data_IF_324012363194
#
_entry.id   IF_324012363194
#
_cell.length_a   1.000
_cell.length_b   1.000
_cell.length_c   1.000
_cell.angle_alpha   90.00
_cell.angle_beta   90.00
_cell.angle_gamma   90.00
#
_symmetry.space_group_name_H-M   'P 1'
#
loop_
_entity.id
_entity.type
_entity.pdbx_description
1 polymer ?
#
# COMPACT_ATOMS: atom_id res chain seq x y z
N UNK A 1 -40.40 7.43 -6.51
CA UNK A 1 -39.36 7.75 -6.30
C UNK A 1 -38.15 6.18 -5.56
N UNK A 2 -38.81 5.43 -5.28
CA UNK A 2 -37.91 4.30 -4.69
C UNK A 2 -37.30 3.45 -6.16
N UNK A 3 -38.14 3.74 -7.24
CA UNK A 3 -37.53 2.52 -8.64
C UNK A 3 -36.06 3.91 -9.03
N UNK A 4 -36.38 5.40 -8.54
CA UNK A 4 -35.21 6.23 -9.10
C UNK A 4 -33.91 5.85 -8.25
N UNK A 5 -34.21 5.61 -6.92
CA UNK A 5 -32.52 5.13 -6.27
C UNK A 5 -32.37 3.67 -6.17
N UNK A 6 -32.82 2.55 -6.99
CA UNK A 6 -32.90 1.44 -7.63
C UNK A 6 -31.89 2.24 -8.94
N UNK A 7 -32.22 2.74 -9.74
CA UNK A 7 -31.81 2.96 -11.58
C UNK A 7 -30.63 3.42 -10.73
N UNK A 8 -30.46 4.65 -9.74
CA UNK A 8 -29.70 5.26 -9.13
C UNK A 8 -28.10 4.19 -8.88
N UNK A 9 -28.76 3.70 -7.62
CA UNK A 9 -28.18 2.47 -7.60
C UNK A 9 -27.24 1.40 -8.40
N UNK A 10 -27.92 0.87 -9.11
CA UNK A 10 -27.36 0.43 -10.26
C UNK A 10 -26.39 1.08 -11.33
N UNK A 11 -26.77 2.36 -11.48
CA UNK A 11 -25.99 3.71 -12.56
C UNK A 11 -24.54 3.34 -11.17
N UNK A 12 -24.16 3.93 -10.11
CA UNK A 12 -23.53 3.41 -9.69
C UNK A 12 -22.55 2.53 -9.59
N UNK A 13 -22.95 1.36 -9.56
CA UNK A 13 -22.57 0.14 -9.59
C UNK A 13 -21.67 -0.50 -10.70
N UNK A 14 -22.26 -0.08 -11.89
CA UNK A 14 -21.90 0.04 -12.99
C UNK A 14 -20.61 0.74 -13.23
N UNK A 15 -20.78 2.27 -12.80
CA UNK A 15 -19.51 3.00 -12.80
C UNK A 15 -18.34 2.49 -11.60
N UNK A 16 -18.59 2.35 -10.64
CA UNK A 16 -18.10 1.34 -9.65
C UNK A 16 -17.13 0.10 -10.41
N UNK A 17 -17.77 -0.97 -11.25
CA UNK A 17 -17.35 -1.91 -11.47
C UNK A 17 -16.18 -1.52 -12.89
N UNK A 18 -16.80 -0.37 -13.88
CA UNK A 18 -15.78 0.11 -14.72
C UNK A 18 -14.56 1.08 -14.15
N UNK A 19 -14.43 1.46 -12.76
CA UNK A 19 -13.44 2.29 -12.57
C UNK A 19 -12.28 1.44 -11.93
N UNK A 20 -13.07 0.06 -11.50
CA UNK A 20 -11.91 -0.73 -10.87
C UNK A 20 -12.48 -2.34 -10.68
N UNK A 21 -12.15 -3.41 -11.03
CA UNK A 21 -12.51 -5.09 -11.31
C UNK A 21 -12.82 -5.61 -10.31
N UNK A 22 -12.22 -5.05 -8.82
CA UNK A 22 -12.84 -5.52 -7.46
C UNK A 22 -14.29 -4.62 -6.88
N UNK A 23 -14.63 -4.27 -7.59
CA UNK A 23 -15.87 -3.59 -7.19
C UNK A 23 -16.73 -4.11 -7.83
N UNK A 24 -16.71 -5.71 -8.66
CA UNK A 24 -17.87 -6.32 -9.00
C UNK A 24 -18.55 -7.09 -7.83
N UNK A 25 -17.95 -6.86 -6.74
CA UNK A 25 -18.64 -7.34 -5.22
C UNK A 25 -19.69 -7.20 -4.56
N UNK A 26 -19.49 -5.34 -5.65
CA UNK A 26 -20.93 -4.07 -4.92
C UNK A 26 -21.96 -4.90 -5.34
N UNK A 27 -22.54 -5.74 -6.43
CA UNK A 27 -23.38 -6.27 -6.74
C UNK A 27 -24.07 -7.37 -6.02
N UNK A 28 -23.37 -8.42 -5.40
CA UNK A 28 -23.85 -9.60 -4.74
C UNK A 28 -24.00 -8.99 -3.41
N UNK A 29 -23.56 -7.78 -3.00
CA UNK A 29 -23.70 -7.29 -1.82
C UNK A 29 -25.06 -6.70 -2.00
N UNK A 30 -24.58 -6.09 -2.53
CA UNK A 30 -26.52 -4.57 -2.53
C UNK A 30 -27.85 -6.09 -2.90
N UNK A 31 -27.54 -6.89 -3.35
CA UNK A 31 -28.65 -7.80 -3.48
C UNK A 31 -28.42 -8.91 -2.45
N UNK A 32 -27.44 -9.26 -1.87
CA UNK A 32 -27.80 -9.80 -0.80
C UNK A 32 -28.39 -8.92 0.65
N UNK A 33 -28.31 -7.47 0.94
CA UNK A 33 -28.82 -6.99 1.92
C UNK A 33 -30.51 -6.74 1.39
N UNK A 34 -30.82 -6.21 0.24
CA UNK A 34 -32.33 -6.54 -0.07
C UNK A 34 -32.52 -7.46 0.07
N UNK A 35 -32.02 -8.81 -0.21
CA UNK A 35 -32.86 -10.30 0.13
C UNK A 35 -33.08 -10.21 1.64
N UNK A 36 -32.16 -9.94 2.24
CA UNK A 36 -32.14 -9.85 3.61
C UNK A 36 -33.50 -9.05 3.99
N UNK A 37 -33.56 -7.86 3.36
CA UNK A 37 -34.65 -7.10 3.98
C UNK A 37 -35.86 -7.03 3.28
N UNK A 38 -35.98 -7.62 2.17
CA UNK A 38 -36.77 -8.10 1.69
C UNK A 38 -37.72 -9.84 2.32
N UNK A 39 -36.92 -10.84 3.14
CA UNK A 39 -37.05 -12.01 2.68
C UNK A 39 -37.05 -11.94 4.70
N UNK A 40 -36.48 -11.31 5.29
CA UNK A 40 -36.28 -11.40 6.63
C UNK A 40 -37.05 -10.50 7.49
N UNK A 41 -37.87 -9.17 6.43
CA UNK A 41 -38.06 -7.73 7.59
C UNK A 41 -39.20 -7.50 6.61
N UNK A 42 -39.22 -7.39 5.33
CA UNK A 42 -40.56 -7.24 4.70
C UNK A 42 -42.01 -8.02 4.45
N UNK A 43 -41.44 -9.58 4.29
CA UNK A 43 -41.68 -10.90 4.04
C UNK A 43 -42.88 -11.09 2.96
N UNK A 44 -43.82 -9.93 2.91
CA UNK A 44 -45.20 -10.12 1.85
C UNK A 44 -44.96 -9.47 0.84
N UNK A 45 -43.58 -8.72 0.21
CA UNK A 45 -43.26 -8.24 -0.73
C UNK A 45 -42.19 -8.70 -1.92
N UNK A 46 -41.93 -9.84 -1.45
CA UNK A 46 -40.95 -10.79 -1.98
C UNK A 46 -40.83 -10.66 -3.77
N UNK A 47 -42.19 -10.55 -4.28
CA UNK A 47 -42.08 -10.33 -6.00
C UNK A 47 -41.76 -8.98 -6.54
N UNK A 48 -41.50 -7.76 -5.47
CA UNK A 48 -41.07 -6.59 -5.76
C UNK A 48 -39.38 -6.79 -5.60
N UNK A 49 -38.78 -7.83 -4.88
CA UNK A 49 -37.68 -7.80 -4.51
C UNK A 49 -36.69 -8.33 -6.26
N UNK A 50 -37.91 -9.26 -6.91
CA UNK A 50 -37.15 -9.91 -8.76
C UNK A 50 -37.34 -8.13 -9.44
N UNK A 51 -38.14 -7.55 -9.22
CA UNK A 51 -38.54 -6.55 -9.80
C UNK A 51 -37.25 -5.84 -9.50
N UNK A 52 -36.72 -5.38 -8.39
CA UNK A 52 -35.92 -4.30 -7.77
C UNK A 52 -34.30 -4.99 -8.32
N UNK A 53 -34.32 -5.98 -8.25
CA UNK A 53 -32.61 -6.97 -8.48
C UNK A 53 -32.75 -6.50 -10.57
N UNK A 54 -33.98 -7.01 -11.20
CA UNK A 54 -33.70 -6.46 -12.69
C UNK A 54 -33.39 -5.34 -12.78
N UNK A 55 -34.29 -4.30 -11.99
CA UNK A 55 -33.87 -3.00 -12.49
C UNK A 55 -32.64 -2.34 -12.30
N UNK A 56 -31.92 -3.07 -11.24
CA UNK A 56 -30.69 -2.43 -10.49
C UNK A 56 -29.66 -3.47 -11.78
N UNK A 57 -29.57 -4.48 -12.05
CA UNK A 57 -28.66 -5.22 -12.91
C UNK A 57 -28.80 -4.97 -14.36
N UNK A 58 -30.42 -4.33 -14.68
CA UNK A 58 -30.11 -3.23 -16.40
C UNK A 58 -29.71 -2.16 -16.34
N UNK A 59 -29.40 -1.48 -15.11
CA UNK A 59 -28.75 -0.23 -14.81
C UNK A 59 -27.15 -0.43 -14.63
N UNK A 60 -26.99 -1.47 -13.81
CA UNK A 60 -25.56 -1.89 -13.52
C UNK A 60 -24.67 -2.58 -14.83
N UNK A 61 -25.22 -2.92 -15.64
CA UNK A 61 -24.69 -3.95 -17.13
C UNK A 61 -25.04 -2.88 -17.92
N UNK A 62 -26.31 -1.95 -17.90
CA UNK A 62 -25.92 -0.94 -19.17
C UNK A 62 -24.48 0.17 -19.12
N UNK A 63 -24.81 0.57 -17.77
CA UNK A 63 -23.67 1.75 -17.20
C UNK A 63 -22.57 1.06 -17.70
N UNK A 64 -22.13 -0.19 -17.71
CA UNK A 64 -20.87 -0.77 -17.77
C UNK A 64 -20.44 -0.81 -19.32
N UNK A 65 -21.56 -1.50 -19.49
CA UNK A 65 -21.42 -1.34 -20.75
C UNK A 65 -21.43 -0.38 -21.97
N UNK A 66 -22.15 1.09 -21.47
CA UNK A 66 -21.31 2.14 -22.02
C UNK A 66 -20.26 2.59 -21.93
N UNK A 67 -19.21 2.12 -21.03
CA UNK A 67 -17.93 2.21 -20.60
C UNK A 67 -17.60 2.19 -21.43
N UNK A 68 -17.36 0.71 -21.64
CA UNK A 68 -17.09 -0.46 -22.38
C UNK A 68 -17.27 0.01 -24.15
N UNK A 69 -18.31 1.07 -24.40
CA UNK A 69 -18.51 0.89 -26.28
C UNK A 69 -19.37 -0.39 -26.38
N UNK A 70 -19.88 -1.01 -25.30
CA UNK A 70 -20.70 -2.34 -25.96
C UNK A 70 -19.86 -3.45 -25.74
N UNK A 71 -18.43 -3.52 -25.87
CA UNK A 71 -18.00 -4.40 -25.84
C UNK A 71 -17.75 -5.31 -24.13
N UNK A 72 -18.66 -5.42 -23.97
CA UNK A 72 -18.33 -6.27 -22.48
C UNK A 72 -17.40 -7.36 -22.38
N UNK A 73 -16.70 -7.97 -23.91
CA UNK A 73 -15.66 -9.41 -23.36
C UNK A 73 -14.26 -8.45 -22.78
N UNK A 74 -14.04 -7.39 -23.37
CA UNK A 74 -13.17 -6.37 -23.00
C UNK A 74 -12.91 -6.23 -21.16
N UNK A 75 -14.13 -5.92 -20.78
CA UNK A 75 -14.17 -6.21 -18.98
C UNK A 75 -14.05 -7.32 -18.69
N UNK A 76 -14.74 -8.58 -19.79
CA UNK A 76 -14.48 -9.96 -18.91
C UNK A 76 -13.04 -10.02 -18.68
N UNK A 77 -12.33 -10.02 -19.97
CA UNK A 77 -11.03 -10.45 -20.01
C UNK A 77 -10.11 -9.64 -18.81
N UNK A 78 -10.53 -8.38 -18.75
CA UNK A 78 -10.08 -7.47 -17.56
C UNK A 78 -10.06 -8.32 -16.30
N UNK A 79 -11.15 -8.59 -15.99
CA UNK A 79 -11.75 -8.81 -14.89
C UNK A 79 -10.51 -10.21 -14.48
N UNK A 80 -10.79 -11.38 -15.46
CA UNK A 80 -10.26 -12.27 -15.56
C UNK A 80 -9.10 -12.79 -15.64
N UNK A 81 -8.30 -11.61 -16.15
CA UNK A 81 -6.61 -11.58 -15.82
C UNK A 81 -6.59 -10.81 -14.22
N UNK A 82 -7.24 -9.91 -13.75
CA UNK A 82 -7.40 -9.89 -12.45
C UNK A 82 -7.20 -10.51 -11.54
N UNK A 83 -8.87 -11.85 -11.60
CA UNK A 83 -8.84 -12.73 -10.94
C UNK A 83 -7.37 -13.99 -10.70
N UNK A 84 -7.00 -14.19 -12.19
CA UNK A 84 -5.57 -14.59 -12.25
C UNK A 84 -4.54 -14.57 -11.38
N UNK A 85 -4.27 -13.10 -11.42
CA UNK A 85 -2.94 -12.23 -10.90
C UNK A 85 -3.29 -12.72 -9.50
N UNK A 86 -4.89 -11.96 -8.95
CA UNK A 86 -4.82 -12.34 -7.59
C UNK A 86 -5.01 -13.65 -6.85
N UNK A 87 -5.23 -14.90 -7.48
CA UNK A 87 -4.64 -16.20 -7.43
C UNK A 87 -3.85 -16.43 -7.12
N UNK A 88 -2.51 -16.27 -8.23
CA UNK A 88 -1.26 -16.93 -8.32
C UNK A 88 -0.52 -16.02 -7.01
N UNK A 89 -1.39 -14.97 -6.44
CA UNK A 89 -0.56 -15.01 -5.57
C UNK A 89 0.57 -13.98 -5.36
N UNK A 90 1.45 -12.77 -4.62
CA UNK A 90 2.02 -12.05 -4.77
C UNK A 90 3.22 -11.89 -3.35
N UNK A 91 4.57 -11.55 -4.10
CA UNK A 91 5.36 -11.59 -2.39
C UNK A 91 4.86 -10.35 -1.98
N UNK A 92 4.77 -10.55 -0.35
CA UNK A 92 4.13 -10.43 0.53
C UNK A 92 5.37 -10.33 1.94
N UNK A 93 5.33 -8.78 2.46
CA UNK A 93 6.07 -8.86 3.83
C UNK A 93 4.91 -7.95 4.85
N UNK A 94 5.11 -8.47 5.92
CA UNK A 94 4.56 -8.19 6.87
C UNK A 94 5.00 -8.44 8.12
N UNK A 95 5.57 -7.21 9.38
CA UNK A 95 6.38 -7.51 10.51
C UNK A 95 7.36 -8.36 10.84
N UNK A 96 8.21 -8.67 9.52
CA UNK A 96 9.40 -9.73 9.25
C UNK A 96 8.56 -11.12 8.66
N UNK A 97 7.66 -11.02 8.17
CA UNK A 97 6.81 -12.22 7.90
C UNK A 97 6.85 -12.28 6.45
N UNK A 98 7.24 -13.53 5.59
CA UNK A 98 6.77 -13.35 4.00
C UNK A 98 5.98 -14.39 3.43
N UNK A 99 4.95 -14.14 2.69
CA UNK A 99 3.93 -14.62 2.53
C UNK A 99 4.25 -14.71 1.09
N UNK A 100 3.68 -15.78 0.18
CA UNK A 100 3.01 -15.34 -1.29
C UNK A 100 1.63 -15.93 -1.18
N UNK A 101 0.85 -16.28 -0.27
CA UNK A 101 -0.31 -16.62 -0.35
C UNK A 101 -0.98 -15.53 0.62
N UNK A 102 -0.59 -14.60 0.99
CA UNK A 102 -0.90 -13.87 2.22
C UNK A 102 -1.02 -14.58 3.83
N UNK A 103 -0.98 -13.85 4.72
CA UNK A 103 -1.23 -14.07 6.14
C UNK A 103 -3.01 -12.93 6.32
N UNK A 104 -3.59 -13.81 7.00
CA UNK A 104 -5.33 -12.97 7.60
C UNK A 104 -4.66 -11.71 8.31
N UNK A 105 -3.66 -11.74 9.20
CA UNK A 105 -3.86 -10.44 9.74
C UNK A 105 -3.05 -9.29 9.05
N UNK A 106 -2.69 -8.99 7.69
CA UNK A 106 -1.99 -8.30 7.00
C UNK A 106 -2.56 -6.82 6.78
N UNK A 107 -4.01 -6.92 6.65
CA UNK A 107 -4.72 -5.78 6.41
C UNK A 107 -5.05 -5.25 8.18
N UNK A 108 -5.65 -6.28 8.55
CA UNK A 108 -6.10 -5.58 10.15
C UNK A 108 -4.76 -5.02 10.84
N UNK A 109 -3.38 -5.59 10.28
CA UNK A 109 -2.19 -4.85 10.75
C UNK A 109 -1.95 -3.66 9.83
N UNK A 110 -1.97 -3.50 8.81
CA UNK A 110 -2.05 -2.46 7.93
C UNK A 110 -2.67 -1.34 8.50
N UNK A 111 -3.77 -1.61 8.52
CA UNK A 111 -4.76 -0.61 8.88
C UNK A 111 -4.45 -0.15 10.07
N UNK A 112 -4.08 -1.30 11.22
CA UNK A 112 -4.01 -0.37 12.67
C UNK A 112 -3.21 0.67 13.22
N UNK A 113 -1.73 -0.08 11.89
CA UNK A 113 -0.26 1.35 12.27
C UNK A 113 -0.43 2.47 10.86
N UNK A 114 -1.38 2.01 9.70
CA UNK A 114 -1.62 3.43 8.76
C UNK A 114 -2.58 4.46 9.06
N UNK A 115 -3.42 4.06 9.92
CA UNK A 115 -4.48 4.59 9.85
C UNK A 115 -4.29 5.60 11.56
N UNK A 116 -4.76 7.24 11.27
CA UNK A 116 -4.58 7.85 12.73
C UNK A 116 -4.79 7.29 13.74
N UNK A 117 -4.59 7.27 14.94
CA UNK A 117 -4.72 6.96 16.04
C UNK A 117 -5.81 7.62 16.88
N UNK A 118 -6.55 9.05 16.43
CA UNK A 118 -7.91 9.47 16.29
C UNK A 118 -9.29 8.81 15.42
N UNK A 119 -9.09 8.07 14.32
CA UNK A 119 -9.66 6.88 13.75
C UNK A 119 -9.92 6.28 14.18
N UNK A 120 -8.94 5.77 14.57
CA UNK A 120 -9.47 4.17 15.35
C UNK A 120 -9.82 4.28 16.87
N UNK A 121 -9.26 5.39 17.57
CA UNK A 121 -10.40 5.58 18.53
C UNK A 121 -11.72 5.31 18.37
N UNK A 122 -11.98 6.66 17.23
CA UNK A 122 -13.44 7.04 17.33
C UNK A 122 -13.84 5.83 16.75
N UNK A 123 -13.49 5.01 15.83
CA UNK A 123 -13.79 3.44 15.02
C UNK A 123 -14.21 2.56 16.29
N UNK A 124 -13.18 2.36 16.89
CA UNK A 124 -13.86 1.71 18.47
C UNK A 124 -15.12 2.30 19.02
N UNK A 125 -14.95 3.31 19.11
CA UNK A 125 -16.21 4.17 19.84
C UNK A 125 -17.60 3.69 19.29
N UNK A 126 -17.61 3.98 17.81
CA UNK A 126 -18.53 3.85 16.96
C UNK A 126 -19.18 2.19 17.33
N UNK A 127 -18.13 1.21 16.91
CA UNK A 127 -18.63 -0.55 17.43
C UNK A 127 -19.30 -0.18 18.96
N UNK A 128 -18.71 0.30 19.69
CA UNK A 128 -19.44 0.30 21.33
C UNK A 128 -20.67 1.27 21.22
N UNK A 129 -21.13 2.44 20.52
CA UNK A 129 -22.00 3.11 20.27
C UNK A 129 -23.30 2.11 20.16
N UNK A 130 -22.95 1.63 18.61
CA UNK A 130 -23.86 0.52 17.68
C UNK A 130 -23.91 -0.84 18.54
N UNK A 131 -23.22 -1.11 19.31
CA UNK A 131 -23.35 -2.67 20.06
C UNK A 131 -23.96 -1.91 21.29
N UNK A 132 -24.17 -0.87 22.18
CA UNK A 132 -25.41 -0.37 23.19
C UNK A 132 -26.58 -0.16 22.66
N UNK A 133 -26.71 0.60 21.87
CA UNK A 133 -27.73 1.31 21.09
C UNK A 133 -28.24 0.46 19.46
N UNK A 134 -28.50 -0.43 19.53
CA UNK A 134 -28.43 -1.18 18.15
C UNK A 134 -30.04 -0.83 17.66
N UNK A 135 -29.65 -0.23 16.58
CA UNK A 135 -30.68 0.42 15.43
C UNK A 135 -30.40 -0.31 14.08
N UNK A 136 -32.21 -1.14 13.48
CA UNK A 136 -31.89 -1.72 12.24
C UNK A 136 -31.37 -1.05 10.47
N UNK A 137 -31.18 0.16 11.07
CA UNK A 137 -30.56 1.30 9.67
C UNK A 137 -29.24 0.80 10.12
N UNK A 138 -28.31 0.36 10.88
CA UNK A 138 -26.94 0.43 11.05
C UNK A 138 -26.23 -0.94 10.13
N UNK A 139 -27.66 -2.00 10.23
CA UNK A 139 -27.48 -2.99 8.66
C UNK A 139 -27.09 -2.46 7.57
N UNK A 140 -26.85 -1.60 7.02
CA UNK A 140 -27.31 -1.13 5.78
C UNK A 140 -25.41 -0.45 5.95
N UNK A 141 -24.41 -0.29 6.96
CA UNK A 141 -23.63 -0.04 7.14
C UNK A 141 -22.21 -1.34 7.73
N UNK A 142 -22.78 -1.92 8.07
CA UNK A 142 -22.22 -3.00 9.07
C UNK A 142 -22.09 -3.99 7.89
N UNK A 143 -23.52 -4.57 7.37
CA UNK A 143 -23.11 -5.47 6.40
C UNK A 143 -21.79 -5.30 5.51
N UNK A 144 -22.18 -4.23 4.83
CA UNK A 144 -21.23 -4.57 3.54
C UNK A 144 -19.70 -3.74 4.05
N UNK A 145 -19.15 -3.17 5.61
CA UNK A 145 -18.05 -3.07 6.01
C UNK A 145 -17.76 -4.39 6.22
N UNK A 146 -18.37 -5.45 7.13
CA UNK A 146 -17.94 -6.99 7.49
C UNK A 146 -17.56 -7.73 5.84
N UNK A 147 -18.65 -7.77 5.48
CA UNK A 147 -18.49 -8.20 3.87
C UNK A 147 -16.73 -8.06 3.27
N UNK A 148 -16.88 -6.34 2.85
CA UNK A 148 -15.14 -6.21 2.39
C UNK A 148 -14.27 -6.58 3.04
N UNK A 149 -14.80 -6.43 4.77
CA UNK A 149 -13.38 -6.68 5.66
C UNK A 149 -12.92 -7.93 5.39
N UNK A 150 -13.81 -8.85 5.44
CA UNK A 150 -13.50 -10.53 5.73
C UNK A 150 -13.34 -11.07 3.87
N UNK A 151 -13.51 -10.60 2.11
CA UNK A 151 -13.10 -10.61 1.49
C UNK A 151 -11.64 -10.00 1.71
N UNK A 152 -11.06 -8.90 2.25
CA UNK A 152 -9.91 -8.59 2.36
C UNK A 152 -9.47 -9.30 2.77
N UNK A 153 -9.34 -9.31 4.17
CA UNK A 153 -8.40 -10.75 4.85
C UNK A 153 -7.82 -11.69 4.64
N UNK A 154 -9.34 -12.06 3.83
CA UNK A 154 -8.43 -13.61 2.75
C UNK A 154 -8.13 -13.33 1.70
N UNK A 155 -8.13 -12.33 1.19
CA UNK A 155 -7.04 -11.41 -0.45
C UNK A 155 -5.79 -12.09 -0.12
N UNK A 156 -5.19 -12.96 -1.13
CA UNK A 156 -3.50 -13.39 -1.57
C UNK A 156 -2.80 -11.72 -1.38
N UNK A 157 -3.68 -10.71 -2.57
CA UNK A 157 -2.73 -9.45 -3.00
C UNK A 157 -2.91 -8.84 -1.66
N UNK A 158 -1.44 -8.72 -1.10
CA UNK A 158 -1.94 -8.07 0.10
C UNK A 158 0.21 -7.36 0.30
N UNK A 159 0.06 -6.80 -1.13
CA UNK A 159 0.78 -5.46 -1.47
C UNK A 159 0.89 -3.82 -1.09
N UNK A 160 -0.23 -4.10 0.15
CA UNK A 160 -0.60 -2.49 0.12
C UNK A 160 -2.04 -1.71 0.99
N UNK A 161 -2.13 -1.27 2.01
CA UNK A 161 -3.17 -0.32 2.61
C UNK A 161 -4.41 -0.26 1.34
N UNK A 162 -4.21 -0.21 0.04
CA UNK A 162 -4.90 0.77 -0.79
C UNK A 162 -5.87 -0.69 -0.92
N UNK A 163 -5.77 -1.40 -0.78
CA UNK A 163 -6.85 -2.77 -1.27
C UNK A 163 -7.59 -2.50 -0.26
N UNK A 164 -7.74 -2.34 0.82
CA UNK A 164 -8.58 -1.97 2.12
C UNK A 164 -9.43 -0.43 1.93
N UNK A 165 -9.34 0.78 0.88
CA UNK A 165 -9.44 1.93 1.16
C UNK A 165 -11.07 1.47 0.97
N UNK A 166 -12.02 0.65 0.30
CA UNK A 166 -13.97 0.79 -0.11
C UNK A 166 -14.03 0.84 1.26
N UNK A 167 -13.43 0.35 2.65
CA UNK A 167 -14.01 0.33 3.71
C UNK A 167 -13.86 1.76 4.63
N UNK A 168 -13.00 2.98 3.96
CA UNK A 168 -13.23 4.14 4.32
C UNK A 168 -14.23 4.39 4.48
N UNK A 169 -15.17 5.14 3.79
CA UNK A 169 -16.53 5.48 3.75
C UNK A 169 -17.42 4.57 4.99
N UNK A 170 -17.25 3.65 5.50
CA UNK A 170 -17.80 2.79 5.96
C UNK A 170 -17.21 3.30 8.30
N UNK A 171 -15.73 2.89 7.64
CA UNK A 171 -15.65 3.90 8.93
C UNK A 171 -14.80 4.97 9.45
N UNK A 172 -15.61 5.74 8.15
CA UNK A 172 -15.98 7.50 8.91
C UNK A 172 -17.41 7.69 9.43
N UNK A 173 -18.25 6.83 8.84
CA UNK A 173 -19.39 6.68 9.25
C UNK A 173 -19.73 5.90 10.66
N UNK A 174 -19.03 4.77 11.30
CA UNK A 174 -18.74 4.03 12.23
C UNK A 174 -18.12 5.13 13.06
N UNK A 175 -17.09 5.77 12.66
CA UNK A 175 -16.59 6.48 13.41
C UNK A 175 -17.23 7.77 14.47
N UNK A 176 -18.11 8.48 13.43
CA UNK A 176 -18.61 9.72 13.65
C UNK A 176 -20.07 9.33 14.56
N UNK A 177 -20.64 8.15 14.51
CA UNK A 177 -21.78 7.43 15.28
C UNK A 177 -21.02 7.76 17.02
N UNK A 178 -19.74 7.01 16.95
CA UNK A 178 -18.92 6.82 18.68
C UNK A 178 -18.32 8.52 18.57
N UNK A 179 -18.08 9.40 17.73
CA UNK A 179 -17.94 10.66 18.76
C UNK A 179 -18.94 11.55 19.26
N UNK A 180 -20.11 11.13 18.29
CA UNK A 180 -21.34 11.68 18.01
C UNK A 180 -22.26 11.33 19.42
N UNK A 181 -21.68 9.88 19.85
CA UNK A 181 -22.47 9.30 21.10
C UNK A 181 -21.63 9.40 22.07
N UNK A 182 -20.52 9.51 22.11
CA UNK A 182 -19.65 10.06 23.18
C UNK A 182 -18.80 11.58 23.75
N UNK A 183 -18.94 12.43 22.33
CA UNK A 183 -18.66 13.77 22.55
C UNK A 183 -18.55 14.42 24.06
N UNK A 184 -20.17 14.35 24.64
CA UNK A 184 -20.15 14.80 25.85
C UNK A 184 -19.67 14.57 27.41
N UNK A 185 -19.28 13.36 27.11
CA UNK A 185 -18.26 12.89 27.95
C UNK A 185 -16.99 13.61 28.13
N UNK A 186 -16.88 14.29 28.62
CA UNK A 186 -15.58 14.77 29.40
C UNK A 186 -14.26 14.31 29.40
N UNK A 187 -14.05 12.87 29.44
CA UNK A 187 -12.33 12.35 29.71
C UNK A 187 -12.73 12.02 28.27
N UNK A 188 -13.76 11.22 27.56
CA UNK A 188 -13.64 10.75 26.20
C UNK A 188 -13.37 11.92 25.47
N UNK A 189 -14.00 12.70 25.20
CA UNK A 189 -14.05 13.93 24.66
C UNK A 189 -12.17 14.66 24.47
N UNK A 190 -11.80 14.90 25.79
CA UNK A 190 -10.05 15.35 25.89
C UNK A 190 -9.53 13.88 25.51
N UNK A 191 -9.46 12.68 25.66
CA UNK A 191 -8.87 11.52 25.24
C UNK A 191 -9.00 11.83 23.26
N UNK A 192 -10.05 12.00 22.97
CA UNK A 192 -10.35 12.30 21.43
C UNK A 192 -9.64 13.30 20.64
N UNK A 193 -9.54 14.42 21.35
CA UNK A 193 -8.83 15.70 21.13
C UNK A 193 -7.42 15.48 21.01
N UNK A 194 -6.94 15.13 22.48
CA UNK A 194 -5.09 14.20 22.25
C UNK A 194 -5.04 13.84 21.14
N UNK A 195 -5.90 12.22 20.99
CA UNK A 195 -5.32 11.51 19.56
C UNK A 195 -5.18 12.01 18.71
N UNK A 196 -6.32 13.21 17.86
CA UNK A 196 -6.47 14.83 17.26
C UNK A 196 -5.17 14.84 17.09
N UNK A 197 -4.66 15.60 17.84
CA UNK A 197 -3.54 16.46 18.05
C UNK A 197 -2.26 15.42 17.62
N UNK A 198 -2.03 14.63 18.20
CA UNK A 198 -1.03 13.20 18.09
C UNK A 198 -1.35 13.09 16.80
N UNK A 199 -2.07 12.73 16.55
CA UNK A 199 -2.67 12.40 14.81
C UNK A 199 -2.00 13.43 14.07
N UNK A 200 -2.36 14.68 14.26
CA UNK A 200 -1.97 15.98 13.47
C UNK A 200 -0.43 16.75 13.57
N UNK A 201 0.30 16.25 14.77
CA UNK A 201 1.75 16.15 14.53
C UNK A 201 2.28 15.38 13.45
N UNK A 202 1.79 13.74 13.89
CA UNK A 202 2.87 12.20 13.00
C UNK A 202 2.25 12.77 11.49
N UNK A 203 1.52 14.00 11.46
CA UNK A 203 1.00 14.03 9.65
C UNK A 203 1.79 14.61 8.94
N UNK A 204 2.12 15.80 10.19
CA UNK A 204 3.02 17.05 9.93
C UNK A 204 4.45 16.66 9.69
N UNK A 205 5.34 15.68 10.69
CA UNK A 205 6.13 15.00 10.79
C UNK A 205 6.73 14.43 8.53
N UNK A 206 5.22 13.86 8.48
CA UNK A 206 5.38 12.48 7.14
C UNK A 206 5.29 13.78 6.20
N UNK A 207 4.92 14.81 6.32
CA UNK A 207 4.82 15.86 5.02
C UNK A 207 5.98 16.08 4.56
N UNK A 208 5.79 15.67 3.41
CA UNK A 208 4.87 15.41 2.16
C UNK A 208 4.71 14.21 1.61
N UNK A 209 5.62 13.14 2.49
CA UNK A 209 5.94 11.80 2.08
C UNK A 209 4.08 10.98 2.40
N UNK A 210 3.30 11.23 2.16
CA UNK A 210 2.12 10.49 2.83
C UNK A 210 1.93 8.80 2.58
N UNK A 211 2.56 8.11 1.54
CA UNK A 211 2.71 6.98 1.39
C UNK A 211 3.31 6.08 2.53
N UNK A 212 4.22 7.24 3.19
CA UNK A 212 5.29 6.61 3.91
C UNK A 212 4.63 6.51 5.42
N UNK A 213 3.66 7.13 6.05
CA UNK A 213 2.96 7.40 6.78
C UNK A 213 2.59 6.02 7.79
N UNK A 214 3.02 6.59 8.77
CA UNK A 214 2.79 5.20 10.01
C UNK A 214 2.11 6.15 11.26
N UNK A 215 1.59 5.67 12.18
CA UNK A 215 1.00 6.62 13.07
C UNK A 215 2.55 5.84 14.37
N UNK A 216 1.80 6.73 15.49
CA UNK A 216 2.53 6.61 16.58
C UNK A 216 2.36 5.75 17.47
N UNK A 217 1.83 4.26 17.24
CA UNK A 217 1.63 3.12 18.10
C UNK A 217 3.41 2.43 17.49
N UNK A 218 3.68 2.86 16.22
CA UNK A 218 4.89 2.14 15.46
C UNK A 218 6.36 2.73 15.66
N UNK A 219 5.83 4.27 16.25
CA UNK A 219 7.16 4.52 16.26
C UNK A 219 6.67 6.23 14.73
N UNK A 220 5.57 5.73 14.07
CA UNK A 220 5.91 6.51 13.05
C UNK A 220 6.31 6.02 11.90
N UNK A 221 6.51 7.18 10.83
CA UNK A 221 7.28 6.87 9.77
C UNK A 221 9.09 6.10 9.56
N UNK A 222 9.75 6.73 10.50
CA UNK A 222 11.00 6.42 10.60
C UNK A 222 10.58 4.83 10.88
N UNK A 223 9.94 4.37 11.45
CA UNK A 223 9.92 2.98 11.56
C UNK A 223 8.83 2.02 11.10
N UNK A 224 8.23 2.39 9.83
CA UNK A 224 7.13 2.06 9.24
C UNK A 224 7.87 0.23 8.08
N UNK A 225 9.03 0.56 7.83
CA UNK A 225 9.71 -0.01 6.61
C UNK A 225 9.96 -1.65 7.63
N UNK A 226 10.13 -1.31 8.92
CA UNK A 226 10.33 -3.04 9.46
C UNK A 226 8.91 -3.32 9.53
N UNK A 227 7.39 -3.16 9.81
CA UNK A 227 6.17 -3.65 9.58
C UNK A 227 5.60 -3.78 8.17
N UNK A 228 5.95 -3.21 6.90
CA UNK A 228 5.46 -2.98 6.44
C UNK A 228 6.70 -2.79 4.89
N UNK A 229 6.38 -3.24 3.55
CA UNK A 229 6.95 -3.10 2.49
C UNK A 229 6.24 -2.73 0.94
N UNK A 230 6.99 -2.68 0.31
CA UNK A 230 5.92 -2.17 -0.93
C UNK A 230 5.08 -1.33 -1.41
N UNK A 231 4.31 -1.62 -1.39
CA UNK A 231 3.03 -0.44 -2.15
C UNK A 231 2.70 0.77 -0.63
N UNK A 232 3.13 -0.13 0.36
CA UNK A 232 2.83 0.80 2.03
C UNK A 232 3.69 1.57 2.09
N UNK A 233 5.42 1.79 1.74
CA UNK A 233 6.14 2.91 1.35
C UNK A 233 6.28 3.60 -0.15
N UNK A 234 6.44 2.89 -0.83
CA UNK A 234 7.15 3.37 -2.16
C UNK A 234 6.88 3.05 -3.62
N UNK A 235 6.85 3.49 -4.47
CA UNK A 235 6.65 3.06 -5.67
C UNK A 235 7.39 4.08 -6.89
N UNK A 236 8.43 4.71 -6.01
CA UNK A 236 9.48 5.85 -6.89
C UNK A 236 9.07 7.35 -6.76
N UNK A 237 8.67 7.28 -5.85
CA UNK A 237 8.09 9.19 -5.50
C UNK A 237 9.08 9.60 -4.52
N UNK A 238 10.48 8.94 -3.76
CA UNK A 238 11.45 9.45 -2.94
C UNK A 238 12.36 9.08 -3.80
N UNK A 239 12.24 9.36 -5.12
CA UNK A 239 13.92 9.50 -6.14
C UNK A 239 14.22 10.80 -5.97
N UNK A 240 13.30 11.58 -6.46
CA UNK A 240 13.26 12.98 -6.22
C UNK A 240 13.64 13.45 -4.98
N UNK A 241 13.32 13.35 -3.77
CA UNK A 241 14.26 13.51 -2.50
C UNK A 241 15.66 12.82 -2.79
N UNK A 242 15.87 11.85 -3.03
CA UNK A 242 17.43 11.13 -3.19
C UNK A 242 18.26 12.20 -4.28
N UNK A 243 17.81 12.68 -5.45
CA UNK A 243 17.71 13.27 -6.66
C UNK A 243 18.59 14.65 -5.70
N UNK A 244 17.45 14.95 -4.80
CA UNK A 244 17.98 16.51 -4.33
C UNK A 244 19.55 16.20 -3.04
N UNK A 245 19.07 16.00 -2.83
CA UNK A 245 20.42 15.17 -1.82
C UNK A 245 21.78 15.19 -2.72
N UNK A 246 21.71 14.42 -3.64
CA UNK A 246 22.87 14.02 -4.45
C UNK A 246 23.40 15.29 -4.67
N UNK A 247 22.55 16.23 -5.23
CA UNK A 247 22.57 17.33 -5.95
C UNK A 247 23.61 18.33 -4.90
N UNK A 248 22.90 18.38 -3.96
CA UNK A 248 23.60 19.60 -2.99
C UNK A 248 24.82 19.05 -2.75
N UNK A 249 25.49 17.52 -2.69
CA UNK A 249 26.58 16.60 -2.50
C UNK A 249 27.06 16.55 -3.57
N UNK A 250 27.45 17.45 -4.64
CA UNK A 250 28.17 17.65 -5.58
C UNK A 250 27.72 15.99 -6.81
N UNK A 251 26.45 15.69 -6.65
CA UNK A 251 25.77 14.60 -7.80
C UNK A 251 26.79 13.27 -7.78
N UNK A 252 27.58 12.66 -7.07
CA UNK A 252 28.37 11.83 -6.92
C UNK A 252 27.68 10.65 -7.52
N UNK A 253 27.93 9.26 -8.46
CA UNK A 253 27.52 8.56 -8.79
C UNK A 253 27.00 7.34 -7.83
N UNK A 254 26.18 6.56 -7.59
CA UNK A 254 25.53 5.79 -6.83
C UNK A 254 25.27 4.08 -6.93
N UNK A 255 25.38 3.54 -6.48
CA UNK A 255 25.14 2.13 -6.77
C UNK A 255 23.82 1.98 -6.07
N UNK A 256 22.74 1.80 -6.74
CA UNK A 256 21.39 1.38 -6.69
C UNK A 256 20.64 0.46 -6.55
N UNK A 257 20.25 0.00 -5.71
CA UNK A 257 19.51 -1.21 -5.49
C UNK A 257 17.60 -0.96 -5.54
N UNK A 258 17.19 -0.59 -6.58
CA UNK A 258 15.85 0.04 -6.27
C UNK A 258 14.70 -0.62 -6.50
N UNK A 259 13.75 -0.20 -6.10
CA UNK A 259 12.25 -0.60 -6.15
C UNK A 259 11.51 0.26 -6.40
N UNK A 260 10.52 0.57 -7.62
CA UNK A 260 9.76 1.43 -8.13
C UNK A 260 9.46 1.45 -9.43
N UNK A 261 8.74 2.59 -10.04
CA UNK A 261 9.03 2.97 -11.33
C UNK A 261 9.21 4.45 -12.10
N UNK A 262 9.99 5.19 -11.49
CA UNK A 262 10.48 6.38 -11.23
C UNK A 262 11.80 6.21 -11.66
N UNK A 263 12.00 6.88 -12.91
CA UNK A 263 13.63 7.05 -13.12
C UNK A 263 14.28 7.65 -12.87
N UNK A 264 15.51 7.17 -12.34
CA UNK A 264 16.62 7.82 -11.90
C UNK A 264 17.14 8.94 -12.12
N UNK A 265 16.69 9.00 -13.90
CA UNK A 265 18.17 9.25 -15.06
C UNK A 265 17.12 10.17 -15.44
N UNK A 266 16.16 10.54 -15.09
CA UNK A 266 14.99 11.74 -15.17
C UNK A 266 15.14 12.95 -14.14
N UNK A 267 15.62 12.29 -13.09
CA UNK A 267 16.13 13.82 -11.64
C UNK A 267 17.19 13.94 -12.15
N UNK A 268 18.04 13.44 -12.85
CA UNK A 268 19.87 13.52 -13.21
C UNK A 268 20.57 13.01 -11.93
N UNK A 269 20.16 11.65 -11.59
CA UNK A 269 20.96 10.70 -10.45
C UNK A 269 21.84 9.83 -11.81
N UNK A 270 23.34 9.77 -11.25
CA UNK A 270 24.06 8.98 -12.01
C UNK A 270 24.11 7.51 -10.87
N UNK A 271 24.02 6.59 -12.12
CA UNK A 271 23.86 5.08 -11.03
C UNK A 271 24.16 4.43 -12.19
N UNK A 272 24.91 3.24 -10.93
CA UNK A 272 25.06 1.49 -11.41
C UNK A 272 23.58 1.27 -10.57
N UNK A 273 22.59 0.34 -11.64
CA UNK A 273 21.38 -0.82 -10.95
C UNK A 273 22.34 -1.60 -10.39
N UNK A 274 22.03 -1.99 -9.36
CA UNK A 274 22.07 -3.32 -8.65
C UNK A 274 20.83 -4.14 -8.16
N UNK A 275 20.34 -5.63 -8.53
CA UNK A 275 19.07 -6.04 -8.32
C UNK A 275 17.84 -5.48 -8.69
N UNK A 276 17.60 -4.42 -9.25
CA UNK A 276 16.45 -3.79 -9.96
C UNK A 276 15.02 -4.58 -9.45
N UNK A 277 13.96 -4.25 -9.06
CA UNK A 277 13.13 -4.32 -9.19
C UNK A 277 12.14 -3.90 -9.58
N UNK A 278 11.19 -3.98 -10.75
CA UNK A 278 10.67 -2.64 -11.45
C UNK A 278 9.68 -2.97 -12.59
N UNK A 279 8.97 -2.97 -13.06
CA UNK A 279 7.74 -2.71 -13.95
C UNK A 279 7.84 -2.73 -15.19
N UNK A 280 9.31 -1.61 -15.29
CA UNK A 280 9.89 -1.10 -16.82
C UNK A 280 11.39 -0.96 -16.30
N UNK A 281 12.08 -1.59 -17.48
CA UNK A 281 13.37 -1.63 -17.83
C UNK A 281 14.09 -0.44 -16.88
N UNK A 282 15.61 -0.69 -16.26
CA UNK A 282 16.21 0.41 -15.53
C UNK A 282 17.00 0.57 -15.82
N UNK A 283 17.89 0.36 -17.20
CA UNK A 283 19.55 -0.27 -17.29
C UNK A 283 20.42 0.79 -16.71
N UNK A 284 20.18 2.08 -16.12
CA UNK A 284 21.56 2.70 -15.10
C UNK A 284 21.99 3.93 -16.64
N UNK A 285 22.91 4.70 -15.93
CA UNK A 285 23.78 5.69 -16.85
C UNK A 285 25.48 5.04 -17.15
N UNK A 286 25.44 3.98 -17.16
CA UNK A 286 26.59 3.74 -17.39
C UNK A 286 27.81 4.13 -17.07
N UNK A 287 27.69 4.81 -15.56
CA UNK A 287 28.97 4.97 -14.62
C UNK A 287 30.01 3.66 -14.46
N UNK A 288 31.20 4.39 -14.44
CA UNK A 288 32.39 3.47 -14.27
C UNK A 288 32.20 3.12 -12.77
N UNK A 289 32.84 1.77 -12.14
CA UNK A 289 32.63 2.35 -10.69
C UNK A 289 34.02 1.94 -10.07
N UNK A 290 34.76 1.79 -11.27
CA UNK A 290 36.23 1.91 -10.64
C UNK A 290 36.46 3.45 -10.64
N UNK A 291 36.11 4.88 -10.75
CA UNK A 291 36.24 6.31 -10.78
C UNK A 291 35.31 6.54 -9.86
N UNK A 292 34.61 5.94 -9.18
CA UNK A 292 34.00 6.06 -7.81
C UNK A 292 35.17 6.91 -6.84
N UNK A 293 34.70 7.78 -6.53
CA UNK A 293 35.68 8.63 -5.15
C UNK A 293 34.87 8.00 -3.87
N UNK A 294 33.40 8.33 -3.64
CA UNK A 294 32.93 7.50 -2.60
C UNK A 294 31.93 5.98 -3.13
N UNK A 295 31.91 5.27 -2.33
CA UNK A 295 31.37 3.72 -2.46
C UNK A 295 29.84 4.75 -1.53
N UNK A 296 29.02 5.26 -2.61
CA UNK A 296 27.52 5.46 -2.17
C UNK A 296 26.91 4.47 -2.54
N UNK A 297 26.07 3.41 -1.39
CA UNK A 297 24.78 2.68 -1.68
C UNK A 297 23.48 3.34 -1.06
N UNK A 298 22.26 3.49 -2.43
CA UNK A 298 20.91 3.26 -2.43
C UNK A 298 20.31 1.98 -2.55
N UNK A 299 19.85 2.32 -1.36
CA UNK A 299 18.56 0.91 -1.53
C UNK A 299 17.06 1.22 -1.44
N UNK A 300 16.05 0.75 -1.80
CA UNK A 300 14.49 1.11 -1.75
C UNK A 300 14.55 -0.07 -0.18
N UNK A 301 13.29 0.92 0.55
CA UNK A 301 13.15 -0.23 1.56
C UNK A 301 12.55 -1.51 1.53
N UNK A 302 11.66 -1.75 0.54
CA UNK A 302 10.98 -2.77 -0.23
C UNK A 302 12.50 -4.33 -0.34
N UNK A 303 13.90 -3.38 -1.24
CA UNK A 303 14.76 -3.68 -1.60
C UNK A 303 15.48 -4.97 -0.18
N UNK A 304 15.46 -3.71 0.62
CA UNK A 304 16.05 -3.62 1.94
C UNK A 304 15.61 -4.73 2.36
N UNK A 305 14.13 -4.87 2.75
CA UNK A 305 13.41 -6.33 3.31
C UNK A 305 13.38 -7.28 2.27
N UNK A 306 14.10 -7.65 1.33
CA UNK A 306 14.41 -8.43 0.55
C UNK A 306 13.25 -9.11 -0.06
N UNK A 307 12.06 -8.56 -0.04
CA UNK A 307 10.77 -8.84 -0.24
C UNK A 307 10.83 -9.82 -1.56
N UNK A 308 11.33 -9.13 -2.61
CA UNK A 308 11.39 -9.97 -4.31
C UNK A 308 12.95 -10.68 -4.52
N UNK A 309 13.40 -11.04 -3.60
CA UNK A 309 14.72 -11.68 -4.03
C UNK A 309 14.40 -13.04 -3.13
N UNK A 310 14.95 -14.15 -3.95
CA UNK A 310 15.24 -15.72 -3.29
C UNK A 310 15.49 -16.10 -2.00
N UNK A 311 16.43 -15.24 -1.52
CA UNK A 311 16.92 -15.30 -0.15
C UNK A 311 17.00 -13.89 0.19
N UNK A 312 15.52 -13.93 1.47
CA UNK A 312 15.33 -13.20 2.29
C UNK A 312 16.69 -12.64 3.35
N UNK A 313 17.87 -12.86 3.60
CA UNK A 313 18.53 -11.87 4.14
C UNK A 313 19.43 -11.16 3.19
N UNK A 314 19.48 -11.25 1.72
CA UNK A 314 20.11 -10.69 0.94
C UNK A 314 20.73 -9.28 1.18
N UNK A 315 20.47 -8.69 1.99
CA UNK A 315 20.37 -7.44 2.55
C UNK A 315 20.58 -6.78 3.85
N UNK A 316 20.11 -7.58 4.29
CA UNK A 316 19.73 -7.97 5.95
C UNK A 316 21.10 -7.33 6.86
N UNK A 317 22.80 -7.33 6.69
CA UNK A 317 23.57 -6.60 6.58
C UNK A 317 23.68 -4.98 6.97
N UNK A 318 23.04 -4.56 6.14
CA UNK A 318 22.57 -3.01 5.79
C UNK A 318 22.18 -2.57 6.90
N UNK A 319 21.67 -3.52 7.64
CA UNK A 319 20.62 -3.27 9.22
C UNK A 319 20.58 -2.50 10.18
N UNK A 320 22.60 -3.13 10.62
CA UNK A 320 23.37 -2.62 11.05
C UNK A 320 24.42 -1.25 11.28
N UNK A 321 23.91 -0.94 10.15
CA UNK A 321 24.86 0.20 9.45
C UNK A 321 23.81 1.32 9.45
N UNK A 322 24.64 2.06 9.78
CA UNK A 322 23.37 4.07 10.05
C UNK A 322 23.34 4.49 8.41
N UNK A 323 22.42 4.87 8.02
CA UNK A 323 21.96 5.65 6.75
C UNK A 323 22.85 6.61 6.84
N UNK A 324 23.47 7.33 5.95
CA UNK A 324 23.84 8.90 5.82
C UNK A 324 22.60 9.58 6.04
N UNK A 325 21.47 9.25 4.68
CA UNK A 325 20.37 9.65 4.51
C UNK A 325 19.38 8.49 4.21
N UNK A 326 18.51 9.14 4.57
CA UNK A 326 16.59 8.50 3.99
C UNK A 326 15.72 9.38 3.73
N UNK A 327 16.05 9.25 1.92
CA UNK A 327 14.83 9.71 1.58
C UNK A 327 13.93 9.18 1.40
N UNK A 328 12.29 10.29 1.62
CA UNK A 328 11.07 10.17 2.03
C UNK A 328 10.66 8.91 2.79
N UNK A 329 11.34 8.77 3.74
CA UNK A 329 11.48 7.24 4.54
C UNK A 329 11.31 5.80 4.05
N UNK A 330 11.57 5.98 2.69
CA UNK A 330 11.59 4.66 1.78
C UNK A 330 12.97 4.17 0.77
N UNK A 331 13.70 5.00 1.13
CA UNK A 331 14.62 4.90 -0.24
C UNK A 331 16.33 5.65 1.03
N UNK A 332 17.19 4.37 1.41
CA UNK A 332 18.34 4.19 2.12
C UNK A 332 19.55 4.63 1.42
N UNK A 333 20.41 5.91 1.71
CA UNK A 333 21.60 5.95 1.28
C UNK A 333 22.85 5.78 2.38
N UNK A 334 23.72 5.02 1.91
CA UNK A 334 24.98 4.29 2.46
C UNK A 334 26.10 4.95 2.20
N UNK A 335 26.80 5.55 3.21
CA UNK A 335 28.43 5.63 2.83
C UNK A 335 29.03 4.21 3.28
N UNK A 336 29.47 3.53 2.34
CA UNK A 336 30.45 2.31 2.10
C UNK A 336 32.09 2.42 2.04
N UNK A 337 32.62 3.98 1.47
CA UNK A 337 33.46 3.62 1.45
C UNK A 337 35.03 3.19 1.73
N UNK A 338 34.82 3.72 3.41
CA UNK A 338 35.20 2.71 4.25
C UNK A 338 34.96 1.47 5.10
N UNK A 339 33.99 0.73 4.33
CA UNK A 339 33.33 -0.42 4.55
C UNK A 339 34.07 -1.85 3.74
N UNK A 340 34.94 -2.41 3.77
CA UNK A 340 35.44 -3.26 3.59
C UNK A 340 33.97 -4.52 3.40
N UNK A 341 33.58 -4.99 4.23
CA UNK A 341 32.79 -6.21 4.15
C UNK A 341 31.86 -5.85 3.50
N UNK A 342 30.96 -4.50 3.54
CA UNK A 342 30.26 -3.77 2.90
C UNK A 342 30.55 -3.95 1.12
N UNK A 343 31.74 -3.59 0.91
CA UNK A 343 32.27 -3.88 -0.19
C UNK A 343 32.42 -4.87 -1.07
N UNK A 344 32.54 -5.65 -0.18
CA UNK A 344 32.93 -7.45 -0.95
C UNK A 344 31.52 -7.96 -0.91
N UNK A 345 30.82 -7.28 0.06
CA UNK A 345 28.99 -8.16 -0.22
C UNK A 345 28.99 -7.48 -1.86
N UNK A 346 28.44 -6.17 -2.04
CA UNK A 346 28.16 -5.29 -3.55
C UNK A 346 28.85 -5.99 -4.59
N UNK A 347 30.32 -6.32 -4.62
CA UNK A 347 31.09 -6.66 -5.03
C UNK A 347 30.73 -8.44 -5.64
N UNK A 348 30.06 -8.89 -4.83
CA UNK A 348 29.73 -10.48 -4.84
C UNK A 348 28.14 -10.52 -5.74
N UNK A 349 27.29 -9.38 -5.93
CA UNK A 349 26.47 -9.33 -6.51
C UNK A 349 26.43 -9.03 -8.08
N UNK A 350 27.76 -8.13 -8.45
CA UNK A 350 28.39 -7.96 -9.50
C UNK A 350 29.09 -9.21 -10.36
N UNK A 351 29.32 -10.11 -9.62
CA UNK A 351 30.24 -11.53 -9.76
C UNK A 351 29.21 -12.44 -10.28
N UNK A 352 28.14 -12.34 -9.85
CA UNK A 352 27.07 -13.29 -9.97
C UNK A 352 26.52 -13.21 -11.39
N UNK A 353 26.56 -11.59 -11.67
CA UNK A 353 25.99 -11.48 -13.21
C UNK A 353 26.88 -11.18 -14.22
N UNK A 354 26.12 -10.92 -15.22
CA UNK A 354 27.16 -10.41 -16.60
C UNK A 354 28.36 -9.53 -16.40
N UNK A 355 28.48 -8.55 -15.17
CA UNK A 355 29.33 -7.43 -14.61
C UNK A 355 30.64 -7.93 -13.50
N UNK A 356 31.36 -9.00 -13.53
CA UNK A 356 31.96 -9.31 -12.53
C UNK A 356 33.62 -8.69 -12.76
N UNK A 357 33.93 -8.11 -13.70
CA UNK A 357 35.16 -7.20 -14.41
C UNK A 357 34.73 -5.83 -13.57
N UNK A 358 33.89 -5.36 -13.21
CA UNK A 358 33.12 -4.12 -12.99
C UNK A 358 33.16 -4.39 -10.80
N UNK A 359 33.40 -5.05 -10.42
CA UNK A 359 33.64 -5.19 -9.18
C UNK A 359 34.93 -5.38 -8.46
N UNK A 360 35.88 -5.94 -9.25
CA UNK A 360 37.07 -6.24 -8.64
C UNK A 360 37.70 -5.17 -8.70
N UNK A 361 37.51 -4.35 -9.33
CA UNK A 361 38.54 -2.28 -9.14
C UNK A 361 38.01 -2.12 -7.95
N UNK A 362 37.03 -1.97 -7.42
CA UNK A 362 36.68 -1.40 -6.22
C UNK A 362 37.49 -2.25 -5.56
N UNK A 363 37.53 -3.29 -4.71
CA UNK A 363 37.76 -4.48 -3.87
C UNK A 363 39.43 -3.78 -3.84
N UNK A 364 39.97 -3.93 -5.10
CA UNK A 364 41.47 -3.27 -5.57
C UNK A 364 41.96 -2.09 -4.89
N UNK A 365 41.17 -0.98 -5.51
CA UNK A 365 41.16 0.25 -4.59
C UNK A 365 41.53 0.48 -3.10
N UNK A 366 40.44 -0.61 -2.91
CA UNK A 366 40.03 -0.10 -1.21
C UNK A 366 41.53 -1.08 -0.31
N UNK A 367 42.04 -1.53 -0.73
CA UNK A 367 43.29 -2.35 -0.52
C UNK A 367 44.25 -1.59 -0.72
N UNK A 368 44.36 -0.28 -1.78
CA UNK A 368 45.29 0.26 -2.11
C UNK A 368 45.53 1.96 -0.84
N UNK A 369 44.37 2.08 -0.75
CA UNK A 369 44.25 3.24 -0.37
C UNK A 369 44.83 3.18 1.26
N UNK A 370 44.96 1.95 1.88
CA UNK A 370 45.38 1.67 3.04
C UNK A 370 46.69 0.99 3.33
N UNK A 371 47.37 0.86 2.36
CA UNK A 371 48.74 0.74 2.63
C UNK A 371 49.40 1.97 2.22
#
# INVERSE_FOLDING_TARGET
KIMLYICAAGFFTGLAMASKFSMVIIAPVVIGIWGIDFFLIRKKEFKKFFVFVAVYALFAVFTLALVYKFDLALYAEGLMSTLKRVNDGRPSFVFGHYSMNGVLWYFPLAFLIKTPVFVLLSLALGFIAIAIKPQKKYIWIMIPFIFYALISITSRLQIGIRHILPLMPFICVIASIGVSEFYKKKKVFLTLIFSLVLSFIFLIKTHPFYLSHFNSIVGGSENGYKYLADSNLDWGQDVQELSRYLKENGNPPIIFAYFGISRPEYYGIKYVPLGIISNIELTGTNEDLCKFDKVLFAISATNLQSVYYKNKDTYNWLKDIKPIFRAGYSIFLYDLTNNKDGINRIVGFFDKGAQGNKGKCLLKRYNDIKQ
#
